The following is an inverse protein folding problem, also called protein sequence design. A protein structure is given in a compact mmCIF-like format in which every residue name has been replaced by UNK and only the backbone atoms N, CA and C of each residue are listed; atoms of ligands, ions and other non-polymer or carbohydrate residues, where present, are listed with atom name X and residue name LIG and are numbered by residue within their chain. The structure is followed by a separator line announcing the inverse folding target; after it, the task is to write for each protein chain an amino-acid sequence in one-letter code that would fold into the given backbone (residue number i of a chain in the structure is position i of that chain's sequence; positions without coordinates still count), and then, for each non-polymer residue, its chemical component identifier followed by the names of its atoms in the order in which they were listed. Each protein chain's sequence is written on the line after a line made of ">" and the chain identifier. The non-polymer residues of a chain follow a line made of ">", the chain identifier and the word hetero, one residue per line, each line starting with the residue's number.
data_IF_118385009997
#
_entry.id   IF_118385009997
#
_cell.length_a   1.000
_cell.length_b   1.000
_cell.length_c   1.000
_cell.angle_alpha   90.00
_cell.angle_beta   90.00
_cell.angle_gamma   90.00
#
_symmetry.space_group_name_H-M   'P 1'
#
loop_
_entity.id
_entity.type
_entity.pdbx_description
1 polymer ?
#
# COMPACT_ATOMS: atom_id res chain seq x y z
N UNK A 1 7.24 -4.37 10.50
CA UNK A 1 7.07 -3.68 9.16
C UNK A 1 6.80 -2.30 8.92
N UNK A 2 5.55 -1.59 8.64
CA UNK A 2 5.75 -0.25 7.92
C UNK A 2 6.11 1.14 8.88
N UNK A 3 6.72 1.00 9.88
CA UNK A 3 7.46 1.82 10.57
C UNK A 3 8.82 1.82 10.07
N UNK A 4 9.29 0.36 10.51
CA UNK A 4 10.75 -0.50 9.61
C UNK A 4 11.01 0.10 8.19
N UNK A 5 10.10 -0.19 7.30
CA UNK A 5 9.97 0.48 5.66
C UNK A 5 10.31 1.79 5.76
N UNK A 6 9.57 3.11 6.88
CA UNK A 6 9.71 4.48 6.83
C UNK A 6 10.91 5.13 7.23
N UNK A 7 11.36 3.99 8.26
CA UNK A 7 13.15 4.49 9.46
C UNK A 7 13.83 3.87 8.63
N UNK A 8 13.86 3.48 7.11
CA UNK A 8 15.02 2.56 6.87
C UNK A 8 15.70 3.94 6.06
N UNK A 9 17.07 4.28 6.38
CA UNK A 9 18.08 5.37 6.41
C UNK A 9 18.36 5.39 5.02
N UNK A 10 17.78 4.13 3.93
CA UNK A 10 17.58 4.69 2.54
C UNK A 10 16.35 5.29 2.02
N UNK A 11 14.97 5.34 2.58
CA UNK A 11 13.81 5.87 2.60
C UNK A 11 14.32 7.27 1.45
N UNK A 12 13.56 7.82 0.96
CA UNK A 12 13.32 8.81 0.28
C UNK A 12 12.14 9.97 0.99
N UNK A 13 12.37 10.58 1.83
CA UNK A 13 11.70 11.70 1.93
C UNK A 13 11.03 12.87 1.85
N UNK A 14 10.14 12.82 1.36
CA UNK A 14 9.58 14.23 0.37
C UNK A 14 8.85 15.00 1.86
N UNK A 15 9.33 16.18 1.49
CA UNK A 15 9.03 17.09 2.76
C UNK A 15 8.24 18.32 2.24
N UNK A 16 8.64 18.69 0.95
CA UNK A 16 7.86 19.61 0.19
C UNK A 16 5.94 18.89 -0.04
N UNK A 17 5.31 19.64 -0.16
CA UNK A 17 4.08 18.99 -0.68
C UNK A 17 3.56 19.23 -1.86
N UNK A 18 2.80 17.83 -1.83
CA UNK A 18 3.21 17.09 -3.43
C UNK A 18 1.36 17.19 -3.81
N UNK A 19 1.36 17.16 -5.22
CA UNK A 19 -0.01 17.05 -5.97
C UNK A 19 -0.01 15.55 -6.18
N UNK A 20 -1.53 15.20 -5.41
CA UNK A 20 -1.98 13.55 -6.07
C UNK A 20 -1.89 13.29 -7.45
N UNK A 21 -2.62 14.54 -8.42
CA UNK A 21 -2.47 14.21 -9.64
C UNK A 21 -1.01 14.04 -10.22
N UNK A 22 -0.73 13.12 -10.74
CA UNK A 22 0.37 12.38 -11.20
C UNK A 22 1.85 12.96 -10.33
N UNK A 23 1.84 13.84 -9.28
CA UNK A 23 2.74 14.39 -8.45
C UNK A 23 3.37 13.45 -7.64
N UNK A 24 2.92 12.36 -6.87
CA UNK A 24 2.89 10.80 -6.47
C UNK A 24 4.56 10.22 -7.54
N UNK A 25 3.62 9.95 -8.47
CA UNK A 25 4.12 9.20 -9.83
C UNK A 25 5.87 9.78 -10.39
N UNK A 26 5.91 11.21 -10.26
CA UNK A 26 6.93 11.76 -10.79
C UNK A 26 8.19 11.27 -9.50
N UNK A 27 7.61 11.26 -8.37
CA UNK A 27 8.71 10.87 -7.57
C UNK A 27 9.07 9.57 -7.34
N UNK A 28 8.26 8.41 -7.27
CA UNK A 28 8.17 7.24 -7.64
C UNK A 28 8.74 6.39 -9.14
N UNK A 29 8.83 7.46 -9.76
CA UNK A 29 9.94 7.38 -11.30
C UNK A 29 11.52 7.52 -10.88
N UNK A 30 11.41 8.97 -10.35
CA UNK A 30 12.42 9.70 -10.26
C UNK A 30 13.33 8.77 -9.35
N UNK A 31 13.00 7.72 -8.20
CA UNK A 31 13.78 6.96 -7.34
C UNK A 31 13.12 5.47 -7.54
N UNK A 32 12.93 4.56 -8.65
CA UNK A 32 12.13 3.53 -8.37
C UNK A 32 12.86 2.61 -8.02
N UNK A 33 14.40 2.73 -7.16
CA UNK A 33 14.66 1.50 -6.17
C UNK A 33 15.24 1.72 -5.30
N UNK A 34 13.75 2.71 -4.71
CA UNK A 34 14.29 3.19 -3.14
C UNK A 34 12.46 3.65 -2.68
N UNK A 35 12.47 3.08 -1.46
CA UNK A 35 11.30 3.59 -1.17
C UNK A 35 10.84 4.67 -0.67
N UNK A 36 9.83 5.48 -1.10
CA UNK A 36 9.16 7.66 -1.02
C UNK A 36 8.41 7.30 -0.57
N UNK A 37 8.71 8.19 0.66
CA UNK A 37 7.69 8.81 1.78
C UNK A 37 7.43 9.94 1.51
N UNK A 38 5.91 10.09 1.65
CA UNK A 38 5.09 11.59 1.21
C UNK A 38 3.90 11.78 2.35
N UNK A 39 4.25 13.24 3.06
CA UNK A 39 4.02 13.17 4.15
C UNK A 39 3.21 14.70 4.06
N UNK A 40 2.60 15.27 3.48
CA UNK A 40 2.30 16.55 2.84
C UNK A 40 1.74 16.61 1.36
N UNK A 41 0.32 16.91 1.02
CA UNK A 41 -0.18 17.07 0.11
C UNK A 41 -0.93 18.68 -0.40
N UNK A 42 -1.46 18.34 -1.69
CA UNK A 42 -2.25 19.89 -2.26
C UNK A 42 -3.69 19.45 -1.61
N UNK A 43 -3.75 19.84 -0.44
CA UNK A 43 -5.28 19.05 0.00
C UNK A 43 -5.22 18.94 1.67
N UNK A 44 -6.46 18.92 2.47
CA UNK A 44 -6.09 18.54 3.80
C UNK A 44 -6.59 16.75 3.58
N UNK A 45 -5.66 15.71 3.75
CA UNK A 45 -5.84 14.72 3.96
C UNK A 45 -5.16 14.07 4.98
N UNK A 46 -5.37 12.71 5.50
CA UNK A 46 -5.56 11.73 6.29
C UNK A 46 -3.99 10.87 6.25
N UNK A 47 -2.86 11.09 6.48
CA UNK A 47 -2.13 9.97 7.25
C UNK A 47 -0.23 10.24 6.43
N UNK A 48 -0.18 9.45 5.68
CA UNK A 48 0.88 9.61 4.47
C UNK A 48 0.89 8.18 3.54
N UNK A 49 1.79 8.69 2.33
CA UNK A 49 2.07 7.35 1.34
C UNK A 49 3.43 7.40 1.40
N UNK A 50 3.63 5.73 1.76
CA UNK A 50 4.41 4.96 1.09
C UNK A 50 4.51 4.29 0.26
N UNK A 51 5.59 4.37 -1.08
CA UNK A 51 5.27 3.61 -2.32
C UNK A 51 6.91 3.42 -2.81
N UNK A 52 6.89 2.03 -3.85
CA UNK A 52 8.08 1.34 -4.20
C UNK A 52 8.87 0.68 -2.45
N UNK A 53 8.08 0.39 -1.11
CA UNK A 53 8.19 -0.72 -0.02
C UNK A 53 8.93 -1.42 -0.59
N UNK A 54 8.90 -2.29 -1.94
CA UNK A 54 9.61 -3.84 -2.53
C UNK A 54 10.19 -3.30 -3.60
N UNK A 55 10.33 -2.50 -4.21
CA UNK A 55 10.94 -2.09 -5.22
C UNK A 55 11.97 -2.44 -5.93
N UNK A 56 12.71 -3.78 -5.27
CA UNK A 56 13.89 -4.45 -5.90
C UNK A 56 14.01 -5.96 -5.18
N UNK A 57 14.89 -6.68 -5.89
CA UNK A 57 14.45 -8.23 -5.47
C UNK A 57 15.90 -8.38 -4.46
N UNK A 58 16.04 -7.63 -4.02
CA UNK A 58 17.29 -7.51 -2.92
C UNK A 58 16.77 -7.16 -1.54
N UNK A 59 15.75 -6.17 -2.17
CA UNK A 59 14.77 -5.40 -0.45
C UNK A 59 14.50 -6.73 -0.08
N UNK A 60 13.34 -7.08 -1.29
CA UNK A 60 12.76 -8.15 -0.97
C UNK A 60 13.22 -9.53 -0.32
N UNK A 61 14.43 -9.76 -0.68
CA UNK A 61 15.11 -10.85 0.00
C UNK A 61 15.62 -11.13 0.92
N UNK A 62 15.78 -9.12 1.73
CA UNK A 62 16.16 -8.39 2.83
C UNK A 62 15.40 -8.41 4.03
N UNK A 63 13.84 -8.30 3.14
CA UNK A 63 12.76 -8.27 3.71
C UNK A 63 12.00 -9.44 4.43
N UNK A 64 12.41 -10.77 3.46
CA UNK A 64 11.38 -12.01 4.20
C UNK A 64 13.00 -12.75 4.44
N UNK A 65 14.09 -12.28 4.91
CA UNK A 65 14.98 -12.87 5.64
C UNK A 65 15.77 -14.08 4.63
N UNK A 66 15.77 -13.95 3.28
CA UNK A 66 15.84 -14.96 2.12
C UNK A 66 17.37 -14.02 1.43
N UNK A 67 18.13 -15.23 1.03
CA UNK A 67 19.24 -14.75 0.19
C UNK A 67 19.01 -14.23 -1.11
N UNK A 68 19.55 -12.90 -1.57
CA UNK A 68 19.50 -12.36 -2.82
C UNK A 68 19.51 -12.97 -4.27
N UNK A 69 20.16 -13.96 -4.07
CA UNK A 69 20.76 -15.16 -5.44
C UNK A 69 19.45 -15.56 -5.42
N UNK A 70 18.74 -16.15 -4.18
CA UNK A 70 17.50 -17.58 -4.20
C UNK A 70 16.26 -16.74 -3.60
N UNK A 71 15.97 -15.88 -4.47
CA UNK A 71 14.50 -15.28 -3.91
C UNK A 71 13.44 -16.65 -4.82
N UNK A 72 13.18 -16.28 -5.72
CA UNK A 72 12.29 -17.51 -6.46
C UNK A 72 12.16 -18.48 -5.62
N UNK A 73 13.20 -19.53 -5.48
CA UNK A 73 13.48 -20.23 -4.80
C UNK A 73 12.74 -20.08 -2.98
N UNK A 74 13.74 -19.28 -2.50
CA UNK A 74 13.01 -19.05 -0.78
C UNK A 74 11.64 -18.55 -0.95
N UNK A 75 11.12 -17.71 -2.24
CA UNK A 75 9.87 -17.94 -1.42
C UNK A 75 8.90 -19.10 -2.03
N UNK A 76 9.04 -19.84 -3.01
CA UNK A 76 8.22 -20.73 -3.16
C UNK A 76 8.91 -22.31 -2.07
N UNK A 77 9.40 -22.22 -1.38
CA UNK A 77 9.44 -22.60 -0.16
C UNK A 77 8.73 -21.90 1.37
N UNK A 78 8.56 -21.06 1.24
CA UNK A 78 7.76 -20.37 2.10
C UNK A 78 6.27 -20.25 1.69
N UNK A 79 5.85 -20.37 0.28
CA UNK A 79 4.69 -21.03 -0.13
C UNK A 79 4.13 -22.29 0.32
N UNK A 80 4.77 -23.25 0.33
CA UNK A 80 4.90 -24.38 0.42
C UNK A 80 4.48 -25.06 2.10
N UNK A 81 4.90 -23.48 3.24
CA UNK A 81 4.95 -23.91 4.71
C UNK A 81 3.30 -23.76 5.56
N UNK A 82 2.71 -24.23 5.65
CA UNK A 82 1.49 -24.14 6.42
C UNK A 82 1.76 -23.31 7.32
N UNK A 83 1.36 -21.99 7.46
CA UNK A 83 1.10 -21.46 8.86
C UNK A 83 -0.37 -21.01 9.08
N UNK A 84 -0.35 -20.78 10.31
CA UNK A 84 -1.32 -20.74 10.86
C UNK A 84 -1.76 -19.54 11.52
N UNK A 85 -2.81 -18.71 10.66
CA UNK A 85 -3.32 -17.28 11.32
C UNK A 85 -3.88 -17.39 12.40
N UNK A 86 -3.64 -16.80 13.68
CA UNK A 86 -3.92 -16.56 14.77
C UNK A 86 -4.70 -15.19 14.97
N UNK A 87 -6.12 -15.22 15.31
CA UNK A 87 -6.49 -13.91 15.64
C UNK A 87 -6.00 -13.63 17.08
N UNK A 88 -5.61 -12.19 17.26
CA UNK A 88 -4.97 -11.50 18.05
C UNK A 88 -6.26 -10.23 19.12
N UNK A 89 -6.69 -10.23 20.14
CA UNK A 89 -7.37 -9.32 20.61
C UNK A 89 -6.43 -8.04 20.95
N UNK A 90 -6.90 -6.77 20.83
CA UNK A 90 -6.14 -5.52 20.72
C UNK A 90 -5.35 -5.03 19.66
N UNK A 91 -5.65 -5.50 18.02
CA UNK A 91 -5.31 -4.38 17.52
C UNK A 91 -5.87 -3.11 17.47
N UNK A 92 -4.26 -1.91 17.79
CA UNK A 92 -4.68 -0.48 17.32
C UNK A 92 -5.18 -0.01 15.97
N UNK A 93 -6.80 -0.19 15.63
CA UNK A 93 -7.55 -0.38 14.55
C UNK A 93 -7.90 1.39 15.32
N UNK A 94 -7.62 2.39 13.87
CA UNK A 94 -8.49 3.65 14.14
C UNK A 94 -9.81 3.50 13.41
N UNK A 95 -11.20 3.34 13.85
CA UNK A 95 -12.38 3.32 12.87
C UNK A 95 -12.60 5.28 12.92
N UNK A 96 -12.96 4.63 11.55
CA UNK A 96 -13.30 6.39 11.13
C UNK A 96 -14.44 6.56 10.40
N UNK A 97 -15.18 7.54 10.62
CA UNK A 97 -16.35 8.09 9.67
C UNK A 97 -16.73 7.34 8.23
N UNK A 98 -17.52 7.36 7.58
CA UNK A 98 -17.71 6.48 6.58
C UNK A 98 -17.42 7.86 5.62
N UNK A 99 -17.32 9.07 5.86
CA UNK A 99 -16.73 10.06 4.74
C UNK A 99 -15.00 9.64 4.64
N UNK A 100 -14.26 8.95 5.38
CA UNK A 100 -12.98 9.08 5.93
C UNK A 100 -12.22 8.82 4.68
N UNK A 101 -12.64 7.59 3.52
CA UNK A 101 -11.65 7.69 2.43
C UNK A 101 -11.56 8.56 1.84
N UNK A 102 -12.73 9.75 1.55
CA UNK A 102 -12.62 10.97 0.65
C UNK A 102 -11.20 11.85 1.38
N UNK A 103 -10.93 11.51 2.47
CA UNK A 103 -9.67 12.01 3.26
C UNK A 103 -8.42 11.24 3.56
N UNK A 104 -8.61 10.11 2.12
CA UNK A 104 -7.17 9.53 2.20
C UNK A 104 -6.80 9.88 0.85
N UNK A 105 -5.28 10.13 1.22
CA UNK A 105 -4.11 11.01 0.01
C UNK A 105 -4.17 9.51 -1.29
N UNK A 106 -5.33 9.43 -1.81
CA UNK A 106 -5.44 8.30 -2.89
C UNK A 106 -4.47 9.26 -4.66
N UNK A 107 -3.64 8.26 -5.10
CA UNK A 107 -3.41 9.10 -5.84
C UNK A 107 -3.75 8.99 -7.43
N UNK A 108 -4.15 9.83 -8.39
CA UNK A 108 -3.79 9.19 -9.94
C UNK A 108 -3.31 9.32 -10.24
N UNK A 109 -1.75 7.87 -11.26
CA UNK A 109 -1.39 7.90 -11.34
C UNK A 109 -0.44 8.11 -12.73
N UNK A 110 -1.36 8.15 -13.45
CA UNK A 110 -1.63 8.04 -14.99
C UNK A 110 -2.52 8.99 -15.80
N UNK A 111 -2.21 9.76 -16.35
CA UNK A 111 -2.96 11.07 -16.70
C UNK A 111 -4.18 10.55 -17.75
N UNK A 112 -4.07 8.93 -17.90
CA UNK A 112 -5.14 8.54 -18.56
C UNK A 112 -6.09 7.66 -17.54
N UNK A 113 -5.93 7.32 -16.58
CA UNK A 113 -6.34 6.59 -15.38
C UNK A 113 -7.91 7.55 -15.25
N UNK A 114 -9.11 6.93 -15.59
CA UNK A 114 -10.15 6.87 -14.57
C UNK A 114 -10.41 7.95 -13.63
N UNK A 115 -9.70 7.70 -12.35
CA UNK A 115 -9.69 8.19 -11.44
C UNK A 115 -8.45 8.08 -10.43
N UNK A 116 -8.67 8.38 -8.90
CA UNK A 116 -7.48 8.03 -7.54
C UNK A 116 -7.70 6.77 -7.89
N UNK A 117 -6.55 5.66 -7.75
CA UNK A 117 -6.59 4.19 -7.14
C UNK A 117 -5.89 4.22 -5.84
N UNK A 118 -6.37 2.89 -5.28
CA UNK A 118 -5.23 1.91 -4.58
C UNK A 118 -4.59 0.96 -5.14
N UNK A 119 -3.36 0.44 -5.60
CA UNK A 119 -2.56 0.01 -5.95
C UNK A 119 -2.47 -1.09 -5.01
N UNK A 120 -2.23 -1.05 -3.70
CA UNK A 120 -1.58 -1.91 -2.50
C UNK A 120 -2.53 -2.69 -1.77
N UNK A 121 -3.87 -2.96 -2.13
CA UNK A 121 -4.55 -2.96 -1.32
C UNK A 121 -4.63 -4.70 -1.60
N UNK A 122 -4.44 -4.94 -0.21
CA UNK A 122 -5.04 -6.70 0.04
C UNK A 122 -6.72 -6.62 0.14
N UNK A 123 -7.36 -7.37 -0.76
CA UNK A 123 -8.91 -7.78 -0.36
C UNK A 123 -9.00 -8.99 0.56
N UNK A 124 -9.44 -9.44 1.61
CA UNK A 124 -9.88 -10.42 2.10
C UNK A 124 -10.84 -10.84 2.17
N UNK A 125 -11.53 -12.28 1.17
CA UNK A 125 -12.69 -12.67 1.11
C UNK A 125 -12.54 -14.52 1.22
N UNK A 126 -13.80 -14.38 2.46
CA UNK A 126 -13.97 -15.87 2.82
C UNK A 126 -14.95 -16.43 1.99
N UNK A 127 -15.13 -17.56 1.45
CA UNK A 127 -16.12 -18.37 1.39
C UNK A 127 -16.94 -19.12 2.27
N UNK A 128 -18.28 -19.26 1.98
CA UNK A 128 -19.45 -19.59 2.88
C UNK A 128 -18.73 -21.27 3.81
N UNK A 129 -17.48 -21.93 2.64
CA UNK A 129 -16.97 -23.21 3.01
C UNK A 129 -16.09 -23.07 4.01
N UNK A 130 -15.53 -21.71 4.21
CA UNK A 130 -14.34 -21.20 5.78
C UNK A 130 -12.91 -21.15 4.86
N UNK A 131 -12.89 -20.79 3.74
CA UNK A 131 -12.01 -20.65 2.74
C UNK A 131 -11.52 -18.90 2.72
N UNK A 132 -10.09 -18.76 3.53
CA UNK A 132 -10.07 -17.21 3.10
C UNK A 132 -9.25 -17.24 1.97
N UNK A 133 -9.13 -16.05 1.39
CA UNK A 133 -7.92 -15.51 0.08
C UNK A 133 -8.16 -14.47 0.04
N UNK A 134 -6.53 -13.83 0.50
CA UNK A 134 -6.36 -12.78 0.34
C UNK A 134 -5.63 -12.61 -1.28
N UNK A 135 -5.80 -11.17 -1.78
CA UNK A 135 -5.52 -11.18 -3.24
C UNK A 135 -4.98 -9.31 -3.22
N UNK A 136 -4.23 -9.57 -4.20
CA UNK A 136 -4.24 -7.99 -4.51
C UNK A 136 -5.18 -7.35 -5.72
N UNK A 137 -6.38 -6.21 -5.30
CA UNK A 137 -6.57 -5.86 -6.51
C UNK A 137 -6.42 -3.83 -6.33
N UNK A 138 -6.65 -3.82 -7.62
CA UNK A 138 -6.38 -2.10 -7.86
C UNK A 138 -7.69 -1.81 -7.52
N UNK A 139 -8.26 -0.49 -6.89
CA UNK A 139 -9.50 -0.04 -6.51
C UNK A 139 -9.53 1.54 -6.59
N UNK A 140 -9.95 1.47 -7.32
CA UNK A 140 -10.94 3.06 -8.14
C UNK A 140 -11.41 4.15 -7.31
N UNK A 141 -11.59 4.78 -6.77
CA UNK A 141 -12.22 5.87 -5.65
C UNK A 141 -13.22 6.16 -6.86
N UNK A 142 -14.65 5.78 -6.64
CA UNK A 142 -15.66 6.21 -7.20
C UNK A 142 -16.35 7.66 -6.69
N UNK A 143 -16.84 8.09 -7.07
CA UNK A 143 -17.25 9.52 -6.41
C UNK A 143 -17.80 9.57 -4.35
N UNK A 144 -17.87 10.68 -3.91
CA UNK A 144 -17.88 10.92 -2.85
C UNK A 144 -18.81 9.76 -2.18
N UNK A 145 -19.19 9.59 -0.70
CA UNK A 145 -20.00 8.88 -0.12
C UNK A 145 -21.37 9.60 0.17
N UNK A 146 -22.17 9.54 -0.80
CA UNK A 146 -23.73 10.14 -0.51
C UNK A 146 -24.46 9.16 0.30
N UNK A 147 -25.10 9.14 1.92
CA UNK A 147 -26.04 8.48 2.11
C UNK A 147 -25.96 7.13 2.02
N UNK A 148 -25.17 6.18 1.77
CA UNK A 148 -25.54 4.45 1.46
C UNK A 148 -25.39 4.32 -0.31
N UNK A 149 -25.28 5.85 -1.12
CA UNK A 149 -24.74 5.17 -2.52
C UNK A 149 -23.44 5.86 -3.13
N UNK A 150 -23.20 5.21 -3.91
CA UNK A 150 -21.78 5.90 -4.75
C UNK A 150 -22.21 6.96 -5.98
N UNK A 151 -22.30 8.48 -5.30
CA UNK A 151 -22.85 8.86 -7.13
C UNK A 151 -21.64 8.90 -7.47
#
# INVERSE_FOLDING_TARGET
>A
MFREITDEKDAVVVKERVSLKLGVTRYLRRYSKRPVVFTSFEGEYLGRIVGGAFSSRERLAKWLNLPSDGVSRGLSELLNRRGEARVVEGSEHKIYGPDAVERLPIPTYYPTDGGPYLTASIVSAEAPEGWTNLSFHRMMLLAPYEEGRLV
#
